data_IF_787917684073
#
_entry.id   IF_787917684073
#
_cell.length_a   1.000
_cell.length_b   1.000
_cell.length_c   1.000
_cell.angle_alpha   90.00
_cell.angle_beta   90.00
_cell.angle_gamma   90.00
#
_symmetry.space_group_name_H-M   'P 1'
#
loop_
_entity.id
_entity.type
_entity.pdbx_description
1 polymer ?
#
# COMPACT_ATOMS: atom_id res chain seq x y z
N UNK A 1 -19.27 -9.85 -25.83
CA UNK A 1 -17.36 -9.56 -26.17
C UNK A 1 -16.77 -10.09 -24.94
N UNK A 2 -15.58 -10.94 -25.82
CA UNK A 2 -15.15 -11.41 -24.40
C UNK A 2 -14.21 -10.35 -23.85
N UNK A 3 -14.50 -10.23 -22.49
CA UNK A 3 -13.84 -9.02 -21.24
C UNK A 3 -12.32 -9.01 -21.68
N UNK A 4 -11.66 -8.11 -22.02
CA UNK A 4 -9.96 -8.32 -22.37
C UNK A 4 -9.03 -8.02 -20.62
N UNK A 5 -9.93 -7.03 -19.80
CA UNK A 5 -9.41 -7.30 -18.88
C UNK A 5 -8.80 -8.04 -17.91
N UNK A 6 -7.43 -8.31 -17.24
CA UNK A 6 -6.93 -9.54 -16.52
C UNK A 6 -6.29 -8.44 -15.52
N UNK A 7 -6.74 -9.43 -14.08
CA UNK A 7 -6.25 -9.11 -12.84
C UNK A 7 -5.23 -9.50 -12.16
N UNK A 8 -4.91 -8.75 -11.14
CA UNK A 8 -3.72 -8.79 -10.54
C UNK A 8 -3.83 -8.89 -8.62
N UNK A 9 -4.28 -10.04 -7.89
CA UNK A 9 -4.57 -10.17 -6.73
C UNK A 9 -3.49 -9.64 -5.29
N UNK A 10 -3.60 -9.52 -4.85
CA UNK A 10 -2.96 -9.28 -3.78
C UNK A 10 -3.05 -11.00 -2.83
N UNK A 11 -2.73 -11.38 -2.21
CA UNK A 11 -2.30 -12.69 -1.64
C UNK A 11 -2.21 -12.94 0.12
N UNK A 12 -2.96 -12.88 1.00
CA UNK A 12 -2.33 -13.16 2.30
C UNK A 12 -1.82 -14.80 2.86
N UNK A 13 -1.41 -15.30 1.67
CA UNK A 13 -0.85 -16.91 1.76
C UNK A 13 -2.23 -17.45 2.66
N UNK A 14 -3.95 -17.80 2.26
CA UNK A 14 -4.36 -18.29 3.06
C UNK A 14 -5.38 -18.79 1.80
N UNK A 15 -4.99 -20.36 1.88
CA UNK A 15 -5.23 -21.33 0.58
C UNK A 15 -7.14 -21.21 0.05
N UNK A 16 -7.66 -20.89 0.90
CA UNK A 16 -8.99 -20.57 0.63
C UNK A 16 -9.07 -19.67 0.03
N UNK A 17 -8.30 -19.08 -0.76
CA UNK A 17 -7.95 -17.71 -1.67
C UNK A 17 -8.24 -18.50 -2.96
N UNK A 18 -7.79 -19.73 -3.25
CA UNK A 18 -8.12 -21.04 -4.55
C UNK A 18 -8.99 -21.29 -4.35
N UNK A 19 -9.87 -21.32 -3.13
CA UNK A 19 -11.94 -21.97 -3.57
C UNK A 19 -12.16 -20.83 -4.19
N UNK A 20 -12.32 -19.91 -4.00
CA UNK A 20 -12.96 -18.72 -3.76
C UNK A 20 -12.57 -18.45 -5.12
N UNK A 21 -11.38 -18.24 -6.06
CA UNK A 21 -10.89 -18.03 -7.32
C UNK A 21 -11.39 -19.29 -8.04
N UNK A 22 -11.59 -20.46 -8.00
CA UNK A 22 -12.43 -21.73 -8.57
C UNK A 22 -13.88 -21.45 -9.07
N UNK A 23 -14.45 -20.52 -7.47
CA UNK A 23 -15.51 -20.42 -7.49
C UNK A 23 -16.20 -19.40 -8.74
N UNK A 24 -15.34 -17.99 -8.57
CA UNK A 24 -15.64 -17.00 -8.94
C UNK A 24 -15.44 -16.41 -10.65
N UNK A 25 -13.62 -16.94 -10.58
CA UNK A 25 -13.11 -16.69 -11.49
C UNK A 25 -13.80 -17.75 -13.21
N UNK A 26 -14.26 -17.88 -13.58
CA UNK A 26 -14.76 -18.34 -14.30
C UNK A 26 -14.45 -18.79 -16.39
N UNK A 27 -14.31 -17.28 -16.34
CA UNK A 27 -13.15 -16.48 -17.11
C UNK A 27 -11.78 -16.69 -17.33
N UNK A 28 -10.92 -17.33 -16.14
CA UNK A 28 -9.71 -17.03 -15.83
C UNK A 28 -9.28 -15.71 -16.15
N UNK A 29 -9.66 -14.58 -15.43
CA UNK A 29 -9.18 -13.11 -15.29
C UNK A 29 -8.34 -12.72 -14.54
N UNK A 30 -8.13 -13.54 -13.45
CA UNK A 30 -7.21 -13.62 -12.69
C UNK A 30 -5.62 -13.99 -13.42
N UNK A 31 -5.24 -13.17 -13.59
CA UNK A 31 -3.34 -13.66 -13.84
C UNK A 31 -2.61 -13.82 -13.42
N UNK A 32 -2.19 -13.17 -12.09
CA UNK A 32 -1.53 -13.86 -11.13
C UNK A 32 -1.60 -13.11 -9.63
N UNK A 33 -1.32 -14.05 -9.17
CA UNK A 33 -1.21 -13.46 -7.26
C UNK A 33 0.25 -13.21 -6.88
N UNK A 34 0.12 -12.20 -5.85
CA UNK A 34 1.22 -11.15 -5.24
C UNK A 34 1.40 -11.01 -4.18
N UNK A 35 3.11 -11.62 -3.43
CA UNK A 35 2.96 -11.60 -2.01
C UNK A 35 4.22 -11.26 -2.00
N UNK A 36 4.53 -11.38 -0.17
CA UNK A 36 6.14 -11.46 -0.26
C UNK A 36 5.40 -11.72 1.65
N UNK A 37 6.72 -12.70 1.82
CA UNK A 37 6.75 -13.38 3.11
C UNK A 37 6.99 -12.51 4.00
N UNK A 38 6.75 -12.95 5.64
CA UNK A 38 6.57 -12.02 6.49
C UNK A 38 8.10 -11.75 6.88
N UNK A 39 8.81 -12.84 6.56
CA UNK A 39 10.22 -12.86 7.34
C UNK A 39 11.36 -13.41 6.03
N UNK A 40 11.82 -12.47 5.38
CA UNK A 40 12.65 -13.05 3.87
C UNK A 40 13.97 -12.14 4.38
N UNK A 41 13.84 -11.57 4.98
CA UNK A 41 15.42 -10.02 5.44
C UNK A 41 15.32 -8.59 3.81
N UNK A 42 13.92 -8.99 3.13
CA UNK A 42 13.95 -8.07 2.40
C UNK A 42 12.65 -6.86 2.33
N UNK A 43 12.94 -5.77 2.24
CA UNK A 43 12.05 -4.50 2.29
C UNK A 43 11.13 -4.90 1.61
N UNK A 44 9.92 -3.96 1.98
CA UNK A 44 8.93 -4.26 1.05
C UNK A 44 8.11 -3.02 0.80
N UNK A 45 6.70 -2.90 -0.38
CA UNK A 45 6.15 -1.56 -0.08
C UNK A 45 5.12 -1.63 1.26
N UNK A 46 4.53 -2.09 1.86
CA UNK A 46 3.80 -2.44 3.05
C UNK A 46 4.77 -3.45 4.06
N UNK A 47 4.44 -2.81 5.23
CA UNK A 47 4.77 -3.92 6.57
C UNK A 47 3.84 -5.07 6.42
N UNK A 48 4.76 -6.31 6.98
CA UNK A 48 4.32 -7.48 6.76
C UNK A 48 3.67 -8.13 8.05
N UNK A 49 3.37 -7.86 9.38
CA UNK A 49 3.01 -7.81 10.61
C UNK A 49 1.39 -8.62 10.62
N UNK A 50 0.49 -8.74 9.81
CA UNK A 50 -0.68 -9.32 9.11
C UNK A 50 -0.42 -10.72 8.25
N UNK A 51 0.64 -10.77 7.76
CA UNK A 51 0.49 -11.56 6.85
C UNK A 51 0.91 -13.08 7.57
N UNK A 52 0.32 -14.65 7.35
CA UNK A 52 0.46 -15.44 7.73
C UNK A 52 2.22 -15.92 7.64
N UNK A 53 2.41 -17.07 8.81
CA UNK A 53 4.28 -16.90 9.10
C UNK A 53 3.99 -18.65 7.73
N UNK A 54 4.80 -18.84 6.82
CA UNK A 54 5.07 -19.94 5.64
C UNK A 54 6.24 -20.19 6.09
N UNK A 55 5.89 -21.80 6.04
CA UNK A 55 7.84 -22.35 5.53
C UNK A 55 7.32 -22.83 4.20
N UNK A 56 9.17 -23.15 4.08
CA UNK A 56 9.57 -23.08 2.62
C UNK A 56 8.71 -23.95 1.78
N UNK A 57 8.46 -24.57 2.57
CA UNK A 57 7.89 -25.75 1.58
C UNK A 57 6.52 -25.76 1.49
N UNK A 58 5.29 -25.06 2.35
CA UNK A 58 3.83 -24.74 2.16
C UNK A 58 3.98 -23.42 1.08
N UNK A 59 5.35 -22.17 0.90
CA UNK A 59 5.07 -21.64 0.02
C UNK A 59 5.25 -21.73 -1.79
N UNK A 60 6.31 -23.27 -1.82
CA UNK A 60 7.18 -23.78 -2.83
C UNK A 60 5.30 -24.76 -3.41
N UNK A 61 4.59 -24.89 -2.36
CA UNK A 61 3.12 -25.54 -2.48
C UNK A 61 2.24 -25.02 -3.34
N UNK A 62 1.82 -23.37 -2.00
CA UNK A 62 0.99 -22.42 -3.09
C UNK A 62 1.60 -22.01 -4.06
N UNK A 63 2.77 -21.99 -4.64
CA UNK A 63 3.35 -21.66 -5.91
C UNK A 63 2.70 -22.61 -6.88
N UNK A 64 3.17 -24.01 -6.64
CA UNK A 64 2.41 -24.82 -7.55
C UNK A 64 0.97 -24.98 -7.57
N UNK A 65 0.12 -24.37 -6.37
CA UNK A 65 -1.21 -24.33 -6.41
C UNK A 65 -1.97 -23.19 -7.62
N UNK A 66 -1.21 -21.86 -7.10
CA UNK A 66 -0.93 -20.84 -8.07
C UNK A 66 -1.28 -21.50 -9.60
N UNK A 67 0.02 -22.18 -9.81
CA UNK A 67 0.22 -22.35 -11.33
C UNK A 67 -0.98 -23.84 -12.01
N UNK A 68 -1.20 -24.93 -10.24
CA UNK A 68 -2.12 -25.31 -11.19
C UNK A 68 -3.59 -25.21 -11.55
N UNK A 69 -4.01 -23.68 -11.68
CA UNK A 69 -5.09 -23.01 -11.50
C UNK A 69 -4.66 -21.64 -12.88
N UNK A 70 -3.75 -22.12 -13.58
CA UNK A 70 -3.06 -21.27 -14.90
C UNK A 70 -2.49 -19.72 -13.91
N UNK A 71 -2.72 -19.90 -13.04
CA UNK A 71 -2.16 -18.14 -12.09
C UNK A 71 -0.65 -18.30 -12.06
N UNK A 72 -0.22 -17.01 -12.08
CA UNK A 72 1.36 -16.99 -11.94
C UNK A 72 1.50 -16.83 -10.60
N UNK A 73 2.38 -16.61 -9.93
CA UNK A 73 2.77 -16.06 -8.89
C UNK A 73 3.77 -14.75 -8.79
N UNK A 74 3.89 -13.67 -8.20
CA UNK A 74 4.76 -12.35 -8.56
C UNK A 74 5.05 -12.01 -6.63
N UNK A 75 7.05 -12.38 -6.85
CA UNK A 75 6.81 -12.03 -5.04
C UNK A 75 7.52 -10.28 -4.90
N UNK A 76 7.37 -9.91 -3.90
CA UNK A 76 7.56 -8.37 -4.14
C UNK A 76 8.88 -8.28 -3.23
N UNK A 77 9.52 -7.42 -3.88
CA UNK A 77 10.96 -7.04 -3.63
C UNK A 77 10.81 -5.35 -4.00
N UNK A 78 9.54 -4.39 -3.79
CA UNK A 78 9.31 -2.74 -4.21
C UNK A 78 9.50 -2.11 -2.73
N UNK A 79 10.27 -2.07 -1.93
CA UNK A 79 10.30 -0.79 -1.54
C UNK A 79 10.18 0.54 -2.03
N UNK A 80 10.61 1.83 -2.08
CA UNK A 80 11.32 3.24 -2.27
C UNK A 80 12.78 3.10 -2.32
N UNK A 81 12.71 2.90 -1.17
CA UNK A 81 14.80 2.76 -0.57
C UNK A 81 15.00 1.67 -0.06
N UNK A 82 16.07 1.02 -0.12
CA UNK A 82 17.09 0.05 0.41
C UNK A 82 17.90 0.63 1.30
N UNK A 83 18.20 1.58 1.29
CA UNK A 83 19.05 2.21 2.05
C UNK A 83 20.55 1.99 1.94
N UNK A 84 20.99 1.51 0.31
CA UNK A 84 22.57 1.41 -0.21
C UNK A 84 22.43 -0.71 0.58
N UNK A 85 21.20 -0.66 0.84
CA UNK A 85 21.51 -2.39 1.38
C UNK A 85 22.07 -3.23 -0.09
N UNK A 86 21.15 -3.20 -0.91
CA UNK A 86 22.19 -3.61 -2.38
C UNK A 86 23.11 -3.93 -2.91
N UNK A 87 23.97 -2.42 -2.67
CA UNK A 87 25.84 -2.45 -2.61
C UNK A 87 26.68 -2.86 -1.74
N UNK A 88 25.93 -3.00 -0.07
CA UNK A 88 26.83 -3.58 0.99
C UNK A 88 27.03 -4.89 0.35
N UNK A 89 28.47 -5.23 0.75
CA UNK A 89 29.15 -6.55 0.65
C UNK A 89 28.66 -8.08 1.13
N UNK A 90 27.53 -7.59 2.59
CA UNK A 90 26.92 -8.31 2.82
C UNK A 90 25.24 -8.64 3.02
N UNK A 91 24.92 -7.42 3.10
CA UNK A 91 23.54 -7.38 2.27
C UNK A 91 23.07 -7.51 1.74
N UNK A 92 24.26 -7.10 0.65
CA UNK A 92 23.36 -7.19 -1.02
C UNK A 92 24.03 -8.55 -1.48
N UNK A 93 24.97 -9.16 -1.11
CA UNK A 93 25.35 -10.87 -0.86
C UNK A 93 24.14 -11.30 -0.52
N UNK A 94 23.59 -11.48 1.04
CA UNK A 94 22.38 -11.74 1.04
C UNK A 94 21.08 -11.66 0.52
N UNK A 95 20.66 -10.65 -0.20
CA UNK A 95 19.92 -9.78 -0.78
C UNK A 95 19.96 -10.86 -2.47
N UNK A 96 20.83 -11.57 -3.24
CA UNK A 96 21.16 -12.33 -4.01
C UNK A 96 20.94 -13.55 -3.50
N UNK A 97 21.43 -14.11 -2.40
CA UNK A 97 20.69 -15.27 -2.03
C UNK A 97 19.69 -15.91 -2.01
N UNK A 98 19.05 -15.02 -1.26
CA UNK A 98 17.54 -14.25 -1.29
C UNK A 98 16.50 -15.02 -2.61
N UNK A 99 16.87 -14.19 -3.65
CA UNK A 99 16.51 -14.21 -4.98
C UNK A 99 17.25 -15.41 -5.80
N UNK A 100 18.06 -16.09 -5.21
CA UNK A 100 18.23 -17.56 -5.71
C UNK A 100 17.80 -18.57 -4.96
N UNK A 101 17.31 -18.76 -3.93
CA UNK A 101 16.23 -19.29 -3.12
C UNK A 101 15.22 -19.14 -3.87
N UNK A 102 14.63 -18.12 -3.72
CA UNK A 102 12.69 -17.89 -4.01
C UNK A 102 12.63 -18.10 -5.45
N UNK A 103 13.99 -18.25 -6.25
CA UNK A 103 14.20 -18.76 -7.72
C UNK A 103 13.86 -20.16 -7.86
N UNK A 104 14.53 -20.88 -7.31
CA UNK A 104 14.56 -22.60 -6.38
C UNK A 104 13.24 -22.95 -5.96
N UNK A 105 12.52 -21.83 -5.50
CA UNK A 105 11.44 -22.45 -4.73
C UNK A 105 9.84 -22.22 -6.11
N UNK A 106 10.33 -21.79 -7.54
CA UNK A 106 9.74 -21.79 -8.28
C UNK A 106 9.26 -20.29 -8.94
N UNK A 107 9.62 -19.20 -7.84
CA UNK A 107 9.19 -17.91 -8.24
C UNK A 107 9.88 -17.48 -9.38
N UNK A 108 9.02 -16.81 -10.56
CA UNK A 108 9.06 -16.58 -11.99
C UNK A 108 9.29 -15.17 -12.25
N UNK A 109 7.62 -14.56 -11.05
CA UNK A 109 7.76 -12.98 -11.54
C UNK A 109 7.95 -12.24 -10.24
N UNK A 110 9.19 -11.34 -10.56
CA UNK A 110 9.18 -10.58 -9.19
C UNK A 110 8.80 -8.93 -9.90
N UNK A 111 8.28 -8.25 -8.56
CA UNK A 111 8.00 -6.54 -8.35
C UNK A 111 9.31 -5.97 -7.79
N UNK A 112 10.36 -5.36 -8.77
CA UNK A 112 11.52 -4.76 -8.24
C UNK A 112 11.14 -3.61 -8.59
N UNK A 113 11.98 -2.52 -7.11
CA UNK A 113 11.96 -1.10 -8.20
C UNK A 113 13.67 -0.91 -7.62
N UNK A 114 14.96 -1.25 -7.51
CA UNK A 114 15.76 -1.36 -7.85
C UNK A 114 16.69 -1.17 -8.73
N UNK A 115 17.05 -0.02 -10.00
CA UNK A 115 18.21 -0.51 -10.96
C UNK A 115 18.72 -1.55 -10.73
N UNK A 116 19.97 -1.40 -10.00
CA UNK A 116 20.98 -2.44 -9.93
C UNK A 116 20.02 -3.70 -9.50
N UNK A 117 18.76 -4.13 -8.77
CA UNK A 117 19.07 -5.49 -8.96
C UNK A 117 17.50 -6.01 -9.75
N UNK A 118 16.95 -5.07 -10.88
CA UNK A 118 16.45 -5.17 -11.95
C UNK A 118 17.74 -5.49 -13.18
N UNK A 119 18.51 -5.50 -13.09
CA UNK A 119 19.61 -5.89 -14.01
C UNK A 119 20.43 -6.66 -13.60
N UNK A 120 20.60 -6.85 -12.56
CA UNK A 120 21.02 -8.22 -11.79
C UNK A 120 20.06 -8.89 -12.60
N UNK A 121 18.89 -9.64 -12.09
CA UNK A 121 18.11 -10.21 -12.38
C UNK A 121 17.86 -10.68 -13.88
N UNK A 122 17.37 -9.87 -14.58
CA UNK A 122 17.23 -10.19 -15.82
C UNK A 122 18.89 -10.77 -16.44
N UNK A 123 19.76 -10.34 -16.02
CA UNK A 123 20.76 -10.82 -15.89
C UNK A 123 21.31 -12.30 -15.47
N UNK A 124 20.77 -12.62 -14.62
CA UNK A 124 21.28 -13.85 -13.67
C UNK A 124 19.84 -14.66 -14.33
N UNK A 125 18.52 -14.40 -14.64
CA UNK A 125 17.68 -15.52 -14.50
C UNK A 125 17.36 -14.77 -15.62
N UNK A 126 17.18 -16.67 -17.10
CA UNK A 126 16.50 -15.75 -17.79
C UNK A 126 15.13 -16.20 -18.19
N UNK A 127 14.51 -17.18 -17.52
CA UNK A 127 13.22 -16.91 -17.77
C UNK A 127 12.22 -16.27 -16.56
N UNK A 128 12.73 -15.10 -15.94
CA UNK A 128 12.31 -14.36 -15.03
C UNK A 128 11.46 -13.24 -16.08
N UNK A 129 10.32 -12.83 -15.35
CA UNK A 129 9.42 -11.48 -15.82
C UNK A 129 9.67 -10.40 -14.51
N UNK A 130 10.23 -9.42 -14.77
CA UNK A 130 10.57 -8.46 -13.83
C UNK A 130 9.02 -7.04 -13.91
N UNK A 131 8.01 -7.13 -13.19
CA UNK A 131 7.35 -5.60 -12.67
C UNK A 131 7.98 -4.58 -11.99
N UNK A 132 8.00 -3.19 -13.21
CA UNK A 132 8.26 -2.12 -11.78
C UNK A 132 6.90 -1.92 -10.99
N UNK A 133 6.87 -1.46 -9.58
CA UNK A 133 6.20 -1.13 -8.64
C UNK A 133 5.66 0.08 -8.97
N UNK A 134 5.08 0.59 -7.83
CA UNK A 134 4.40 1.89 -8.04
C UNK A 134 5.20 2.66 -7.01
N UNK A 135 6.06 2.27 -6.40
CA UNK A 135 7.33 2.99 -6.03
C UNK A 135 8.44 3.89 -6.82
N UNK A 136 8.50 3.03 -7.41
CA UNK A 136 9.51 3.46 -8.67
C UNK A 136 9.07 5.52 -9.56
N UNK A 137 7.96 5.27 -8.90
CA UNK A 137 7.43 6.61 -9.62
C UNK A 137 7.62 7.05 -11.30
N UNK A 138 7.13 5.92 -11.82
CA UNK A 138 7.09 6.04 -13.52
C UNK A 138 5.88 7.25 -13.80
N UNK A 139 5.96 8.91 -13.71
CA UNK A 139 4.65 9.57 -13.61
C UNK A 139 5.22 10.21 -15.97
N UNK A 140 6.15 9.54 -15.63
CA UNK A 140 5.90 10.13 -17.70
C UNK A 140 6.40 9.12 -18.39
N UNK A 141 5.34 9.61 -19.87
CA UNK A 141 6.65 8.45 -21.27
C UNK A 141 7.93 8.01 -20.73
N UNK A 142 8.36 9.46 -20.53
CA UNK A 142 10.06 9.28 -20.64
C UNK A 142 10.65 8.17 -19.80
N UNK A 143 10.17 8.16 -18.10
CA UNK A 143 10.38 7.50 -17.65
C UNK A 143 9.84 5.83 -18.03
N UNK A 144 9.01 6.04 -18.48
CA UNK A 144 8.44 4.65 -18.79
C UNK A 144 9.27 3.97 -19.50
N UNK A 145 9.64 4.72 -20.94
CA UNK A 145 10.87 3.87 -21.75
C UNK A 145 12.52 3.90 -20.78
N UNK A 146 12.76 4.53 -20.24
CA UNK A 146 14.03 4.27 -19.21
C UNK A 146 13.88 2.66 -18.80
N UNK A 147 12.58 2.72 -17.79
CA UNK A 147 12.65 1.00 -17.29
C UNK A 147 12.34 0.33 -18.25
N UNK A 148 11.37 0.20 -19.47
CA UNK A 148 11.24 -0.50 -20.59
C UNK A 148 13.04 -1.36 -20.96
N UNK A 149 14.08 0.04 -21.46
CA UNK A 149 15.07 -0.37 -21.84
C UNK A 149 15.80 -1.11 -20.41
N UNK A 150 15.65 -0.58 -19.48
CA UNK A 150 16.42 -1.14 -18.21
C UNK A 150 15.94 -2.85 -18.29
N UNK A 151 14.92 -3.09 -19.15
CA UNK A 151 14.70 -4.80 -19.05
C UNK A 151 13.16 -4.81 -18.62
N UNK A 152 12.48 -4.43 -17.99
CA UNK A 152 11.65 -4.21 -17.20
C UNK A 152 10.23 -4.66 -17.89
N UNK A 153 9.92 -5.81 -17.78
CA UNK A 153 8.46 -6.56 -18.64
C UNK A 153 7.17 -6.20 -18.44
N UNK A 154 6.87 -5.52 -17.17
CA UNK A 154 5.89 -4.87 -16.82
C UNK A 154 5.50 -4.06 -16.06
N UNK A 155 4.81 -3.21 -16.41
CA UNK A 155 4.75 -1.48 -15.05
C UNK A 155 3.68 -1.14 -14.52
N UNK A 156 3.65 -0.69 -13.31
CA UNK A 156 2.88 -0.68 -12.30
C UNK A 156 2.38 0.85 -12.48
N UNK A 157 1.47 1.49 -13.43
CA UNK A 157 1.58 2.84 -13.62
C UNK A 157 1.31 3.51 -12.11
N UNK A 158 1.25 5.08 -11.92
CA UNK A 158 0.98 6.18 -11.26
C UNK A 158 -0.31 6.45 -11.26
N UNK A 159 -0.64 6.31 -9.99
CA UNK A 159 -2.36 6.63 -9.71
C UNK A 159 -2.43 8.03 -11.14
N UNK A 160 -1.46 9.17 -10.91
CA UNK A 160 -1.91 9.98 -12.05
C UNK A 160 -2.75 9.62 -13.66
N UNK A 161 -2.44 8.38 -13.59
CA UNK A 161 -2.63 7.74 -15.06
C UNK A 161 -4.37 7.61 -14.55
N UNK A 162 -5.20 6.75 -13.67
CA UNK A 162 -6.18 5.94 -14.03
C UNK A 162 -7.13 6.94 -14.43
N UNK A 163 -7.24 7.99 -13.92
CA UNK A 163 -8.43 9.22 -14.93
C UNK A 163 -7.69 10.08 -16.11
N UNK A 164 -6.88 9.83 -16.00
CA UNK A 164 -6.02 10.32 -17.18
C UNK A 164 -6.07 9.79 -18.92
N UNK A 165 -7.22 9.31 -19.21
CA UNK A 165 -7.49 8.68 -19.96
C UNK A 165 -7.15 9.49 -21.62
N UNK A 166 -6.42 10.22 -21.82
CA UNK A 166 -5.29 10.76 -23.02
C UNK A 166 -4.31 10.52 -22.74
N UNK A 167 -3.76 10.22 -21.27
CA UNK A 167 -2.29 10.13 -21.35
C UNK A 167 -2.26 8.87 -21.44
N UNK A 168 -3.15 7.83 -20.82
CA UNK A 168 -3.16 6.32 -21.17
C UNK A 168 -3.63 6.25 -22.51
N UNK A 169 -4.40 6.94 -23.26
CA UNK A 169 -4.38 6.55 -24.89
C UNK A 169 -3.01 6.60 -25.45
N UNK A 170 -2.08 7.62 -25.38
CA UNK A 170 -0.80 7.58 -25.57
C UNK A 170 0.08 7.01 -25.13
N UNK A 171 -0.18 6.54 -24.51
CA UNK A 171 0.89 5.29 -23.53
C UNK A 171 0.11 3.76 -24.46
N UNK A 172 -0.58 3.60 -24.27
CA UNK A 172 -1.47 2.68 -24.93
C UNK A 172 -0.59 2.54 -26.46
N UNK A 173 -0.61 3.70 -27.48
CA UNK A 173 -0.83 3.73 -28.87
C UNK A 173 1.24 3.52 -28.93
N UNK A 174 1.41 3.86 -28.41
CA UNK A 174 2.94 3.84 -27.93
C UNK A 174 3.59 2.55 -27.88
N UNK A 175 2.93 1.62 -27.35
CA UNK A 175 3.84 0.40 -26.76
C UNK A 175 2.97 -0.26 -27.18
N UNK A 176 1.75 -0.48 -28.09
CA UNK A 176 0.86 -1.64 -29.08
C UNK A 176 1.39 -2.60 -29.50
N UNK A 177 2.41 -2.37 -29.78
CA UNK A 177 3.25 -3.15 -31.23
C UNK A 177 4.52 -3.96 -30.42
N UNK A 178 4.69 -4.14 -29.13
CA UNK A 178 5.65 -4.77 -27.84
C UNK A 178 4.84 -5.49 -26.67
N UNK A 179 5.69 -6.39 -26.43
CA UNK A 179 5.32 -7.45 -25.50
C UNK A 179 5.00 -6.49 -24.27
N UNK A 180 5.53 -5.15 -23.79
CA UNK A 180 5.44 -4.57 -22.80
C UNK A 180 4.45 -4.75 -21.67
N UNK A 181 4.24 -4.88 -20.76
CA UNK A 181 2.96 -5.06 -19.91
C UNK A 181 2.78 -3.76 -19.02
N UNK A 182 1.48 -3.35 -19.15
CA UNK A 182 1.00 -2.06 -18.17
C UNK A 182 -0.02 -2.85 -17.27
N UNK A 183 -0.13 -2.11 -15.93
CA UNK A 183 -0.89 -2.38 -15.64
C UNK A 183 -1.18 -1.20 -14.41
N UNK A 184 -2.71 -0.67 -14.04
CA UNK A 184 -3.01 0.72 -13.36
C UNK A 184 -3.38 -0.20 -12.26
N UNK A 185 -3.68 0.33 -10.81
CA UNK A 185 -4.22 -0.03 -9.79
C UNK A 185 -5.46 0.68 -9.36
N UNK A 186 -6.33 -0.60 -9.02
CA UNK A 186 -8.21 0.20 -8.98
C UNK A 186 -8.20 0.83 -7.84
N UNK A 187 -8.11 -0.12 -6.53
CA UNK A 187 -8.60 0.22 -5.81
C UNK A 187 -7.66 0.64 -4.36
N UNK A 188 -6.40 1.70 -4.69
CA UNK A 188 -5.91 2.43 -3.48
C UNK A 188 -6.37 3.47 -3.72
N UNK A 189 -6.18 3.89 -2.29
CA UNK A 189 -7.17 5.51 -1.82
C UNK A 189 -6.66 5.94 -1.47
N UNK A 190 -5.60 6.49 -2.15
CA UNK A 190 -3.97 7.85 -2.37
C UNK A 190 -5.16 9.14 -2.05
N UNK A 191 -4.61 10.35 -1.48
CA UNK A 191 -5.01 11.77 -2.44
C UNK A 191 -4.55 11.41 -3.73
N UNK A 192 -5.30 12.48 -4.86
CA UNK A 192 -4.84 12.83 -6.25
C UNK A 192 -3.57 13.29 -5.96
N UNK A 193 -2.65 12.92 -7.07
CA UNK A 193 -0.91 13.41 -7.19
C UNK A 193 -0.59 13.65 -5.67
N UNK A 194 -1.01 12.82 -4.80
CA UNK A 194 -0.18 13.22 -3.26
C UNK A 194 1.15 13.69 -2.85
N UNK A 195 0.62 14.36 -2.11
CA UNK A 195 2.78 15.28 -1.77
C UNK A 195 3.40 14.51 -1.01
N UNK A 196 2.47 13.46 -0.26
CA UNK A 196 3.22 12.46 1.08
C UNK A 196 3.83 11.27 0.93
N UNK A 197 3.28 11.13 -0.78
CA UNK A 197 3.86 9.97 -1.81
C UNK A 197 5.25 8.98 -1.40
N UNK A 198 6.06 10.27 -1.33
CA UNK A 198 7.33 9.68 -1.11
C UNK A 198 8.11 9.32 0.31
N UNK A 199 7.71 10.36 0.74
CA UNK A 199 7.80 10.55 2.52
C UNK A 199 6.86 8.99 3.27
N UNK A 200 5.83 8.80 2.70
CA UNK A 200 5.02 7.86 3.12
C UNK A 200 5.71 6.20 2.41
N UNK A 201 6.30 6.04 1.16
CA UNK A 201 7.06 5.13 0.78
C UNK A 201 8.20 5.13 1.46
N UNK A 202 8.85 6.19 1.36
CA UNK A 202 10.40 5.81 2.75
C UNK A 202 9.82 5.39 3.19
N UNK A 203 8.69 5.57 4.32
CA UNK A 203 8.68 5.56 5.80
C UNK A 203 8.32 3.72 5.85
N UNK A 204 7.27 3.38 4.83
CA UNK A 204 6.48 1.99 4.92
C UNK A 204 8.17 1.13 4.26
N UNK A 205 8.58 1.73 3.57
CA UNK A 205 9.77 0.68 2.81
C UNK A 205 10.70 0.59 4.13
N UNK A 206 11.17 1.30 5.27
CA UNK A 206 12.04 1.29 6.43
C UNK A 206 11.45 0.90 7.75
N UNK A 207 9.90 0.57 7.55
CA UNK A 207 8.98 0.57 8.57
C UNK A 207 9.23 -1.37 9.35
N UNK A 208 9.83 -1.74 10.42
CA UNK A 208 9.55 -2.77 11.19
C UNK A 208 8.53 -3.47 12.08
N UNK A 209 7.90 -4.89 11.49
CA UNK A 209 6.57 -5.10 11.41
C UNK A 209 6.72 -5.51 12.63
N UNK A 210 7.97 -5.65 13.72
CA UNK A 210 7.94 -5.91 14.82
C UNK A 210 7.66 -4.46 16.13
N UNK A 211 7.71 -3.43 15.52
CA UNK A 211 7.88 -2.38 16.21
C UNK A 211 6.75 -1.04 15.84
N UNK A 212 6.54 -0.18 16.37
CA UNK A 212 5.77 0.80 16.57
C UNK A 212 5.99 1.47 15.36
N UNK A 213 5.32 1.81 14.19
CA UNK A 213 5.37 3.13 13.57
C UNK A 213 4.44 4.18 13.67
N UNK A 214 4.79 5.29 13.66
CA UNK A 214 3.64 6.25 13.69
C UNK A 214 3.69 6.93 12.29
N UNK A 215 2.84 7.00 11.30
CA UNK A 215 3.30 6.94 10.32
C UNK A 215 1.98 8.27 10.04
N UNK A 216 2.95 9.50 9.66
CA UNK A 216 2.15 10.68 9.92
C UNK A 216 1.28 11.00 8.66
N UNK A 217 2.26 10.68 7.39
CA UNK A 217 1.50 10.63 6.22
C UNK A 217 0.07 10.37 6.01
N UNK A 218 0.13 9.01 6.46
CA UNK A 218 -1.48 8.14 6.63
C UNK A 218 -2.17 8.70 7.16
N UNK A 219 -1.98 9.70 8.42
CA UNK A 219 -2.89 10.18 9.00
C UNK A 219 -3.32 11.45 8.77
N UNK A 220 -2.02 12.30 8.40
CA UNK A 220 -2.74 13.86 7.59
C UNK A 220 -3.70 13.73 6.15
N UNK A 221 -2.97 12.12 5.08
CA UNK A 221 -3.83 11.84 4.08
C UNK A 221 -5.79 11.58 4.37
N UNK A 222 -5.00 11.16 5.53
CA UNK A 222 -6.71 10.73 5.89
C UNK A 222 -7.27 11.52 6.82
N UNK A 223 -6.62 12.51 7.57
CA UNK A 223 -7.66 13.54 7.98
C UNK A 223 -8.24 14.14 7.13
N UNK A 224 -7.41 14.84 5.77
CA UNK A 224 -7.70 15.34 4.42
C UNK A 224 -8.99 14.94 4.40
N UNK A 225 -8.87 14.01 3.70
CA UNK A 225 -10.25 13.09 3.12
C UNK A 225 -11.63 13.19 4.37
N UNK A 226 -11.50 13.38 5.63
CA UNK A 226 -12.68 13.40 6.66
C UNK A 226 -13.18 14.52 6.86
N UNK A 227 -11.68 15.84 6.97
CA UNK A 227 -12.19 16.84 6.68
C UNK A 227 -12.85 17.39 5.84
N UNK A 228 -12.30 17.02 4.41
CA UNK A 228 -13.33 17.64 3.07
C UNK A 228 -13.65 16.27 2.41
N UNK A 229 -14.58 15.67 2.37
CA UNK A 229 -15.37 14.78 1.92
C UNK A 229 -14.73 14.53 0.37
N UNK A 230 -14.79 15.70 -0.62
CA UNK A 230 -14.34 16.11 -2.03
C UNK A 230 -12.83 15.48 -2.18
N UNK A 231 -12.32 15.16 -1.49
CA UNK A 231 -10.96 14.69 -1.47
C UNK A 231 -11.17 13.22 -1.40
N UNK A 232 -11.77 12.30 -1.26
CA UNK A 232 -12.59 11.07 -1.14
C UNK A 232 -12.84 10.84 -2.98
N UNK A 233 -13.44 11.98 -3.75
CA UNK A 233 -14.03 11.61 -4.74
C UNK A 233 -12.80 12.16 -5.88
N UNK A 234 -11.87 12.81 -5.69
CA UNK A 234 -10.96 13.05 -6.27
C UNK A 234 -9.61 12.28 -6.41
N UNK A 235 -9.55 11.20 -5.45
CA UNK A 235 -8.41 10.27 -5.45
C UNK A 235 -8.93 9.40 -6.52
N UNK A 236 -7.97 8.81 -7.16
CA UNK A 236 -7.96 8.34 -8.46
C UNK A 236 -8.73 6.80 -8.73
N UNK A 237 -8.84 6.31 -7.78
CA UNK A 237 -9.71 5.19 -7.73
C UNK A 237 -10.93 4.65 -8.97
N UNK A 238 -10.74 3.41 -9.44
CA UNK A 238 -11.37 2.92 -10.46
C UNK A 238 -12.53 1.78 -9.56
N UNK A 239 -14.40 2.24 -9.79
CA UNK A 239 -15.13 1.48 -9.70
C UNK A 239 -15.03 -0.09 -10.42
N UNK A 240 -15.91 -1.25 -10.10
CA UNK A 240 -15.78 -2.17 -10.86
C UNK A 240 -16.51 -1.91 -11.98
N UNK A 241 -17.44 -1.18 -11.88
CA UNK A 241 -18.52 -0.87 -13.48
C UNK A 241 -18.04 -0.40 -14.06
N UNK A 242 -16.56 1.00 -13.96
CA UNK A 242 -15.80 1.84 -14.46
C UNK A 242 -15.06 1.28 -15.54
N UNK A 243 -14.64 -0.57 -15.28
CA UNK A 243 -13.82 -1.14 -15.50
C UNK A 243 -13.92 -1.22 -17.57
N UNK A 244 -15.21 -1.01 -17.69
CA UNK A 244 -15.45 -1.23 -19.07
C UNK A 244 -15.07 -0.12 -20.07
N UNK A 245 -14.49 1.33 -19.61
CA UNK A 245 -13.79 2.37 -20.10
C UNK A 245 -12.51 1.92 -20.72
N UNK A 246 -11.82 1.13 -19.55
CA UNK A 246 -10.69 1.03 -19.70
C UNK A 246 -10.49 -0.41 -20.83
N UNK A 247 -11.40 -1.25 -20.41
CA UNK A 247 -11.65 -2.34 -22.15
C UNK A 247 -11.45 -1.51 -23.35
N UNK A 248 -12.90 -0.59 -23.34
CA UNK A 248 -12.91 -0.13 -24.42
C UNK A 248 -11.62 0.82 -24.92
N UNK A 249 -11.26 1.81 -24.05
CA UNK A 249 -9.52 1.86 -24.10
C UNK A 249 -8.16 1.32 -25.21
N UNK A 250 -8.44 -0.19 -24.26
CA UNK A 250 -8.04 -0.90 -24.40
C UNK A 250 -7.65 -1.65 -26.26
N UNK A 251 -8.86 -1.46 -26.64
CA UNK A 251 -9.71 -2.14 -28.13
C UNK A 251 -9.40 -1.15 -28.67
N UNK A 252 -9.78 0.25 -28.50
CA UNK A 252 -9.95 1.60 -29.46
C UNK A 252 -8.00 1.27 -29.99
N UNK A 253 -7.40 1.12 -28.85
CA UNK A 253 -5.54 1.10 -29.33
C UNK A 253 -5.12 0.25 -29.59
N UNK A 254 -5.54 -1.20 -29.65
CA UNK A 254 -5.45 -2.46 -29.77
C UNK A 254 -4.12 -3.29 -29.04
N UNK A 255 -3.76 -2.34 -28.07
CA UNK A 255 -3.49 -2.42 -27.18
C UNK A 255 -3.47 -3.63 -26.12
N UNK A 256 -3.16 -5.16 -26.08
CA UNK A 256 -2.78 -5.96 -25.58
C UNK A 256 -2.82 -6.51 -24.36
N UNK A 257 -1.75 -5.84 -23.48
CA UNK A 257 -1.17 -6.08 -22.59
C UNK A 257 -1.12 -5.57 -20.95
N UNK A 258 -2.88 -4.88 -21.21
CA UNK A 258 -3.42 -4.18 -20.29
C UNK A 258 -3.98 -5.24 -18.73
N UNK A 259 -4.03 -4.60 -17.56
CA UNK A 259 -4.78 -5.54 -16.26
C UNK A 259 -4.50 -4.54 -15.20
N UNK A 260 -5.39 -4.98 -14.50
CA UNK A 260 -6.11 -4.00 -13.27
C UNK A 260 -5.32 -4.69 -12.12
N UNK A 261 -4.72 -4.23 -11.09
CA UNK A 261 -3.98 -4.21 -9.83
C UNK A 261 -5.04 -3.92 -8.74
N UNK A 262 -5.46 -4.84 -7.59
CA UNK A 262 -6.78 -4.95 -6.84
C UNK A 262 -5.38 -5.07 -5.03
N UNK A 263 -5.30 -3.89 -4.56
CA UNK A 263 -4.27 -3.62 -3.54
C UNK A 263 -4.57 -4.42 -2.09
N UNK A 264 -4.44 -5.74 -1.74
CA UNK A 264 -5.24 -6.04 -0.68
C UNK A 264 -4.17 -7.40 0.08
N UNK A 265 -3.10 -7.50 -0.30
CA UNK A 265 -2.38 -8.46 0.48
C UNK A 265 -1.88 -8.32 1.95
N UNK A 266 -2.15 -7.85 2.55
CA UNK A 266 -1.99 -7.18 4.16
C UNK A 266 -3.66 -7.60 4.55
N UNK A 267 -4.85 -7.99 3.98
CA UNK A 267 -6.23 -7.72 4.38
C UNK A 267 -6.68 -9.30 4.79
N UNK A 268 -7.83 -9.57 5.95
CA UNK A 268 -8.24 -10.67 5.70
C UNK A 268 -8.57 -11.09 4.28
N UNK A 269 -9.22 -12.43 4.70
CA UNK A 269 -9.16 -13.31 3.14
C UNK A 269 -10.37 -12.91 2.17
N UNK A 270 -11.89 -12.41 3.78
CA UNK A 270 -13.32 -12.34 3.32
C UNK A 270 -13.01 -10.60 3.03
N UNK A 271 -12.10 -9.84 3.10
CA UNK A 271 -11.80 -8.58 2.06
C UNK A 271 -11.77 -8.64 0.40
N UNK A 272 -10.45 -9.39 0.68
CA UNK A 272 -10.29 -9.89 -0.53
C UNK A 272 -11.18 -10.31 -1.43
N UNK A 273 -11.73 -11.72 -0.89
CA UNK A 273 -13.04 -11.85 -1.87
C UNK A 273 -14.27 -11.08 -2.16
N UNK A 274 -14.44 -10.24 -1.32
CA UNK A 274 -15.16 -9.40 -1.60
C UNK A 274 -14.83 -8.15 -3.18
N UNK A 275 -13.39 -7.65 -2.61
CA UNK A 275 -12.71 -7.23 -3.38
C UNK A 275 -12.94 -8.00 -4.97
N UNK A 276 -12.13 -9.06 -5.40
CA UNK A 276 -12.29 -9.99 -6.52
C UNK A 276 -13.68 -10.30 -6.63
N UNK A 277 -14.47 -10.85 -6.32
CA UNK A 277 -16.08 -11.16 -6.84
C UNK A 277 -16.32 -9.53 -7.65
N UNK A 278 -16.26 -8.25 -6.59
CA UNK A 278 -16.91 -7.08 -7.53
C UNK A 278 -16.31 -6.77 -8.57
N UNK A 279 -14.93 -7.21 -8.94
CA UNK A 279 -14.06 -6.47 -10.12
C UNK A 279 -14.42 -7.45 -10.62
N UNK A 280 -14.49 -8.69 -10.77
CA UNK A 280 -14.48 -10.32 -11.43
C UNK A 280 -16.45 -9.91 -12.19
N UNK A 281 -17.17 -9.33 -11.48
CA UNK A 281 -18.92 -9.05 -11.99
C UNK A 281 -19.25 -7.86 -12.49
N UNK A 282 -17.96 -6.76 -12.23
CA UNK A 282 -17.58 -5.42 -12.70
C UNK A 282 -19.40 -4.77 -12.11
N UNK A 283 -19.29 -5.04 -11.05
CA UNK A 283 -20.87 -4.47 -9.94
C UNK A 283 -20.00 -4.72 -8.84
N UNK A 284 -20.55 -3.31 -7.80
CA UNK A 284 -20.66 -3.90 -6.64
C UNK A 284 -21.86 -2.88 -5.81
N UNK A 285 -22.49 -3.38 -4.86
CA UNK A 285 -23.92 -2.98 -4.39
C UNK A 285 -23.14 -2.42 -2.72
N UNK A 286 -23.21 -1.37 -2.16
CA UNK A 286 -22.68 -1.34 -0.90
C UNK A 286 -22.18 0.49 -0.85
N UNK A 287 -21.34 0.29 0.60
CA UNK A 287 -20.04 1.43 0.74
C UNK A 287 -18.88 1.13 -0.46
N UNK A 288 -18.70 2.34 -1.00
CA UNK A 288 -17.27 1.74 -2.17
C UNK A 288 -15.73 1.91 -1.02
N UNK A 289 -15.99 2.36 0.09
CA UNK A 289 -14.98 2.09 0.93
C UNK A 289 -14.68 0.34 1.47
N UNK A 290 -15.87 -0.01 1.23
CA UNK A 290 -15.67 -1.76 1.72
C UNK A 290 -15.00 -2.78 0.88
N UNK A 291 -14.39 -1.97 -0.71
CA UNK A 291 -13.67 -2.67 -1.81
C UNK A 291 -12.34 -1.93 -1.62
N UNK A 292 -12.16 -0.26 -1.36
CA UNK A 292 -11.19 0.37 -1.25
C UNK A 292 -10.16 -0.22 -0.27
N UNK A 293 -8.65 0.55 -0.43
CA UNK A 293 -7.55 0.58 0.50
C UNK A 293 -7.95 1.34 1.54
N UNK A 294 -8.97 1.06 2.26
CA UNK A 294 -8.99 2.34 3.22
C UNK A 294 -9.03 1.70 4.76
N UNK A 295 -8.20 2.56 5.41
CA UNK A 295 -7.62 1.98 6.45
C UNK A 295 -8.17 1.57 7.76
N UNK A 296 -9.34 0.93 7.74
CA UNK A 296 -10.48 0.61 8.61
C UNK A 296 -10.01 -0.39 9.51
N UNK A 297 -9.74 -0.23 10.79
CA UNK A 297 -9.35 -1.71 11.40
C UNK A 297 -10.53 -2.93 11.42
N UNK A 298 -11.54 -2.98 10.94
CA UNK A 298 -12.50 -3.69 10.45
C UNK A 298 -12.52 -4.76 9.60
N UNK A 299 -10.98 -3.90 8.44
CA UNK A 299 -11.38 -4.56 7.45
C UNK A 299 -9.43 -5.69 7.55
N UNK A 300 -8.87 -5.11 8.72
CA UNK A 300 -7.51 -5.37 8.81
C UNK A 300 -7.80 -6.87 9.64
N UNK A 301 -8.70 -6.39 10.98
CA UNK A 301 -9.23 -7.84 11.95
C UNK A 301 -10.73 -7.69 11.86
N UNK A 302 -11.05 -8.52 11.19
CA UNK A 302 -12.69 -9.11 11.20
C UNK A 302 -13.65 -9.43 12.22
N UNK A 303 -12.57 -10.01 13.64
CA UNK A 303 -12.97 -10.34 14.49
C UNK A 303 -12.70 -9.28 15.77
N UNK A 304 -12.42 -8.14 15.10
CA UNK A 304 -12.74 -7.09 16.67
C UNK A 304 -13.87 -6.17 16.70
N UNK A 305 -15.03 -6.56 16.16
CA UNK A 305 -16.20 -5.84 16.58
C UNK A 305 -16.90 -6.23 17.66
N UNK A 306 -15.83 -6.21 18.96
CA UNK A 306 -16.83 -6.71 20.23
C UNK A 306 -16.27 -5.75 20.98
N UNK A 307 -15.20 -4.31 20.73
CA UNK A 307 -14.98 -3.41 21.52
C UNK A 307 -16.65 -2.76 21.43
N UNK A 308 -17.16 -2.85 22.31
CA UNK A 308 -18.11 -1.61 23.07
C UNK A 308 -17.14 -0.01 23.39
N UNK A 309 -17.75 0.44 23.20
CA UNK A 309 -16.87 2.08 24.07
C UNK A 309 -16.52 1.55 25.37
N UNK A 310 -15.32 1.46 25.78
CA UNK A 310 -15.24 1.69 26.86
C UNK A 310 -16.02 2.58 27.67
N UNK A 311 -16.96 1.72 28.65
CA UNK A 311 -17.77 2.57 30.06
C UNK A 311 -16.53 2.78 30.85
N UNK A 312 -16.69 4.15 31.01
CA UNK A 312 -16.09 5.17 32.35
C UNK A 312 -14.92 4.38 33.56
N UNK A 313 -14.13 4.33 34.09
CA UNK A 313 -13.96 3.58 35.24
C UNK A 313 -14.79 3.45 36.17
N UNK A 314 -14.65 1.59 36.49
CA UNK A 314 -15.73 2.02 37.91
C UNK A 314 -15.05 2.67 38.99
N UNK A 315 -16.07 3.29 39.55
CA UNK A 315 -15.48 3.87 41.17
C UNK A 315 -15.10 2.89 41.81
N UNK A 316 -13.76 3.40 42.79
CA UNK A 316 -13.47 2.80 43.79
C UNK A 316 -12.87 2.03 44.26
N UNK A 317 -11.53 1.72 44.22
CA UNK A 317 -10.50 0.97 45.45
C UNK A 317 -9.33 1.52 45.53
N UNK A 318 -8.59 1.48 46.38
CA UNK A 318 -7.39 1.98 47.45
C UNK A 318 -5.99 1.83 47.00
N UNK A 319 -5.46 2.70 47.17
CA UNK A 319 -3.92 2.68 46.61
C UNK A 319 -3.45 1.83 48.34
N UNK A 320 -2.34 0.79 47.53
CA UNK A 320 -1.74 -0.17 48.21
C UNK A 320 -0.27 -0.22 48.06
N UNK A 321 0.66 -0.11 48.75
CA UNK A 321 2.08 0.12 49.18
C UNK A 321 2.95 -0.95 47.77
N UNK A 322 3.98 -0.67 47.35
CA UNK A 322 4.68 -1.29 46.86
C UNK A 322 5.73 -2.28 47.51
N UNK A 323 5.83 -3.44 47.70
CA UNK A 323 6.73 -4.65 48.21
C UNK A 323 8.40 -4.12 47.84
N UNK A 324 9.06 -3.87 48.95
CA UNK A 324 10.73 -4.12 49.17
C UNK A 324 11.65 -5.48 48.77
N UNK A 325 12.31 -4.95 47.75
CA UNK A 325 13.66 -5.75 48.31
C UNK A 325 14.00 -7.18 47.19
N UNK A 326 15.46 -7.10 46.71
CA UNK A 326 15.91 -8.29 46.60
C UNK A 326 17.26 -8.13 45.53
N UNK A 327 18.73 -8.15 46.09
CA UNK A 327 19.97 -7.78 45.84
C UNK A 327 20.55 -7.63 44.91
N UNK A 328 21.36 -6.76 44.64
CA UNK A 328 22.77 -6.63 43.49
C UNK A 328 23.59 -7.63 43.99
N UNK A 329 23.87 -8.23 42.45
CA UNK A 329 25.36 -9.15 42.15
C UNK A 329 26.02 -8.76 41.44
N UNK A 330 27.04 -8.92 41.78
CA UNK A 330 28.76 -8.22 41.49
C UNK A 330 29.06 -8.93 39.82
N UNK A 331 29.98 -8.47 38.78
CA UNK A 331 30.49 -9.42 38.10
C UNK A 331 31.34 -10.02 38.08
N UNK A 332 32.00 -10.73 37.42
CA UNK A 332 33.28 -11.10 37.70
C UNK A 332 34.32 -10.67 36.72
N UNK A 333 35.68 -10.21 37.22
CA UNK A 333 36.49 -9.89 36.35
C UNK A 333 37.54 -10.94 35.85
N UNK A 334 38.24 -10.73 34.69
CA UNK A 334 38.90 -10.98 33.90
C UNK A 334 39.61 -11.46 32.35
N UNK A 335 40.85 -10.61 31.65
CA UNK A 335 41.60 -10.70 30.81
C UNK A 335 41.73 -9.65 29.62
N UNK A 336 42.79 -9.46 29.07
CA UNK A 336 43.77 -8.20 29.53
C UNK A 336 43.55 -7.33 28.17
N UNK A 337 43.82 -5.90 28.52
CA UNK A 337 44.24 -4.84 27.68
C UNK A 337 45.07 -4.74 26.50
N UNK A 338 44.28 -5.13 25.42
CA UNK A 338 45.16 -4.74 23.70
C UNK A 338 44.81 -3.27 22.97
N UNK A 339 45.38 -2.24 23.16
CA UNK A 339 45.47 -1.14 22.74
C UNK A 339 45.40 -1.00 20.97
N UNK A 340 44.53 -0.23 20.71
CA UNK A 340 44.12 -0.03 19.09
C UNK A 340 45.16 0.02 17.92
N UNK A 341 45.29 -0.77 16.44
CA UNK A 341 45.67 -0.02 15.78
C UNK A 341 45.55 1.56 15.07
N UNK A 342 45.48 2.54 15.05
CA UNK A 342 44.98 3.52 14.13
C UNK A 342 44.81 3.88 12.86
N UNK A 343 44.08 3.80 12.73
CA UNK A 343 43.08 4.48 10.97
C UNK A 343 41.97 4.18 10.82
N UNK A 344 40.94 4.72 11.14
CA UNK A 344 39.38 4.60 11.07
C UNK A 344 38.94 5.89 11.29
N UNK A 345 38.22 6.77 10.14
CA UNK A 345 37.60 7.89 10.08
C UNK A 345 36.10 7.65 10.98
N UNK A 346 35.76 7.70 12.13
CA UNK A 346 35.31 7.44 12.86
C UNK A 346 33.20 6.99 11.92
N UNK A 347 33.16 5.83 12.23
CA UNK A 347 31.46 5.33 11.20
C UNK A 347 30.84 5.85 12.61
N UNK A 348 29.84 6.82 11.94
CA UNK A 348 28.46 6.87 12.83
C UNK A 348 28.36 5.61 13.82
N UNK A 349 27.56 6.06 15.06
CA UNK A 349 27.39 4.74 16.36
C UNK A 349 26.38 3.74 14.96
N UNK A 350 26.65 2.95 15.51
CA UNK A 350 25.94 1.56 14.73
C UNK A 350 24.67 2.01 15.18
N UNK A 351 23.68 1.57 14.30
CA UNK A 351 22.17 2.04 14.63
C UNK A 351 21.49 0.94 16.00
N UNK A 352 21.51 2.04 17.04
CA UNK A 352 21.46 1.44 18.67
C UNK A 352 19.93 0.39 18.42
N UNK A 353 20.29 0.03 19.61
CA UNK A 353 19.09 -1.50 19.97
C UNK A 353 17.73 -0.24 19.50
N UNK A 354 16.57 -1.24 19.02
CA UNK A 354 15.00 -1.00 18.79
C UNK A 354 14.28 -0.50 20.15
N UNK A 355 14.45 -1.13 21.23
CA UNK A 355 14.59 -0.81 22.68
C UNK A 355 14.04 0.25 22.92
N UNK A 356 14.59 1.09 22.38
CA UNK A 356 14.65 2.96 22.90
C UNK A 356 13.41 3.76 22.19
N UNK A 357 12.68 3.12 21.00
CA UNK A 357 11.05 3.81 20.98
C UNK A 357 10.79 3.69 22.07
N UNK A 358 10.31 2.60 22.87
CA UNK A 358 8.80 2.57 23.25
C UNK A 358 9.91 2.97 25.16
N UNK A 359 10.66 3.07 25.25
CA UNK A 359 11.38 3.87 26.34
C UNK A 359 11.35 5.15 26.46
N UNK A 360 11.14 5.87 25.28
CA UNK A 360 10.90 7.17 25.27
C UNK A 360 9.43 7.44 24.83
N UNK A 361 8.55 6.41 24.72
CA UNK A 361 7.34 7.07 24.29
C UNK A 361 6.62 7.78 25.60
N UNK A 362 6.10 8.83 25.32
CA UNK A 362 5.13 9.17 26.17
C UNK A 362 3.90 8.31 26.59
N UNK A 363 4.04 7.78 27.34
CA UNK A 363 3.05 7.16 27.56
C UNK A 363 1.06 7.38 27.19
N UNK A 364 0.97 8.73 27.55
CA UNK A 364 -0.39 9.58 27.44
C UNK A 364 -0.01 9.37 26.01
N UNK A 365 0.76 9.62 24.69
CA UNK A 365 0.42 9.69 23.14
C UNK A 365 -0.03 8.69 23.04
N UNK A 366 0.52 7.38 23.36
CA UNK A 366 0.21 6.17 22.24
C UNK A 366 -1.16 5.60 22.15
N UNK A 367 -2.02 6.07 23.50
CA UNK A 367 -3.77 5.36 23.37
C UNK A 367 -4.34 6.52 22.46
N UNK A 368 -3.98 7.37 22.11
CA UNK A 368 -4.38 9.03 21.46
C UNK A 368 -4.14 8.09 19.47
N UNK A 369 -2.76 7.87 19.64
CA UNK A 369 -2.75 7.16 18.41
C UNK A 369 -3.25 5.75 18.10
N UNK A 370 -3.36 5.13 18.77
CA UNK A 370 -4.46 3.76 18.64
C UNK A 370 -5.72 4.36 17.99
N UNK A 371 -6.10 5.25 19.02
CA UNK A 371 -7.72 5.87 18.52
C UNK A 371 -7.69 6.48 17.14
N UNK A 372 -6.44 7.13 16.92
CA UNK A 372 -6.64 7.82 15.38
C UNK A 372 -7.19 6.75 14.24
N UNK A 373 -6.64 5.47 14.61
CA UNK A 373 -6.66 4.35 14.06
C UNK A 373 -8.00 3.93 13.29
N UNK A 374 -9.13 4.23 14.79
CA UNK A 374 -10.63 4.22 14.43
C UNK A 374 -11.73 5.34 13.89
N UNK A 375 -11.38 4.62 12.77
CA UNK A 375 -11.92 6.09 11.50
C UNK A 375 -13.64 5.92 11.77
N UNK A 376 -14.47 7.25 11.63
CA UNK A 376 -15.33 7.68 11.61
C UNK A 376 -16.23 6.49 10.25
N UNK A 377 -17.41 6.28 10.53
CA UNK A 377 -17.80 5.47 9.25
C UNK A 377 -18.61 6.37 8.55
N UNK A 378 -17.89 6.26 7.40
CA UNK A 378 -18.53 7.34 6.06
C UNK A 378 -18.74 6.24 5.22
N UNK A 379 -20.04 6.47 4.34
CA UNK A 379 -20.12 6.05 3.37
C UNK A 379 -20.79 6.60 2.47
N UNK A 380 -19.79 5.96 1.00
CA UNK A 380 -19.84 6.20 0.03
C UNK A 380 -21.18 4.99 -0.81
N UNK A 381 -22.21 5.13 -1.66
CA UNK A 381 -22.70 5.25 -2.28
C UNK A 381 -22.51 4.74 -3.37
N UNK A 382 -21.98 3.49 -3.44
CA UNK A 382 -21.35 3.15 -5.15
C UNK A 382 -22.02 2.93 -6.40
N UNK A 383 -23.60 2.76 -6.27
CA UNK A 383 -24.32 2.75 -7.45
C UNK A 383 -24.98 4.58 -7.78
N UNK A 384 -24.79 5.13 -6.56
CA UNK A 384 -25.35 6.68 -7.18
C UNK A 384 -23.88 7.33 -7.74
N UNK A 385 -22.67 6.92 -7.85
CA UNK A 385 -21.66 7.13 -8.71
C UNK A 385 -22.04 6.75 -10.18
N UNK A 386 -22.69 6.47 -10.95
CA UNK A 386 -22.82 6.14 -11.70
C UNK A 386 -22.86 7.32 -12.73
N UNK A 387 -22.47 6.86 -14.14
CA UNK A 387 -21.96 8.32 -14.46
C UNK A 387 -20.94 9.60 -14.39
N UNK A 388 -20.53 8.75 -13.03
CA UNK A 388 -19.15 9.34 -12.27
C UNK A 388 -17.96 9.56 -13.21
N UNK A 389 -17.65 8.60 -13.66
CA UNK A 389 -16.47 8.43 -14.53
C UNK A 389 -16.65 9.03 -15.53
N UNK A 390 -17.54 8.14 -16.09
CA UNK A 390 -17.63 8.75 -18.12
C UNK A 390 -17.26 10.73 -18.60
N UNK A 391 -17.35 11.27 -17.65
CA UNK A 391 -16.09 12.70 -17.85
C UNK A 391 -15.08 12.62 -18.28
N UNK A 392 -14.21 11.79 -17.44
CA UNK A 392 -13.08 12.35 -17.93
C UNK A 392 -12.21 11.09 -18.56
N UNK A 393 -13.24 10.10 -19.11
CA UNK A 393 -13.20 9.13 -20.51
C UNK A 393 -13.83 10.27 -21.58
N UNK A 394 -14.66 11.26 -21.26
CA UNK A 394 -15.16 11.73 -22.73
C UNK A 394 -14.46 12.95 -22.88
N UNK A 395 -14.07 13.61 -22.04
CA UNK A 395 -14.26 15.06 -22.25
C UNK A 395 -12.90 16.08 -21.05
N UNK A 396 -12.52 15.42 -20.24
CA UNK A 396 -11.14 15.93 -19.07
C UNK A 396 -10.47 14.87 -18.37
N UNK A 397 -9.13 15.42 -18.91
CA UNK A 397 -8.18 14.93 -18.20
C UNK A 397 -7.67 16.52 -17.18
N UNK A 398 -7.65 16.15 -16.13
CA UNK A 398 -7.60 16.95 -14.88
C UNK A 398 -5.78 17.46 -14.58
N UNK A 399 -5.20 17.50 -15.33
CA UNK A 399 -3.97 17.37 -14.93
C UNK A 399 -3.54 18.65 -15.21
N UNK A 400 -4.33 19.90 -16.24
CA UNK A 400 -4.46 21.45 -15.97
C UNK A 400 -5.14 21.81 -14.73
N UNK A 401 -6.05 21.23 -13.56
CA UNK A 401 -6.81 21.81 -12.54
C UNK A 401 -6.31 21.85 -11.24
N UNK A 402 -6.90 22.60 -10.46
CA UNK A 402 -6.40 22.43 -9.35
C UNK A 402 -8.14 22.16 -8.59
N UNK A 403 -8.22 20.84 -7.59
CA UNK A 403 -9.52 20.18 -7.58
C UNK A 403 -10.18 21.42 -6.20
N UNK A 404 -10.90 22.09 -6.35
CA UNK A 404 -11.53 23.56 -5.59
C UNK A 404 -11.92 22.97 -4.10
N UNK A 405 -11.57 23.59 -3.19
CA UNK A 405 -11.94 23.19 -2.21
C UNK A 405 -11.35 21.93 -1.50
N UNK A 406 -10.52 21.25 -2.21
CA UNK A 406 -9.51 20.09 -1.44
C UNK A 406 -8.49 20.70 -1.19
N UNK A 407 -7.74 21.52 -1.51
CA UNK A 407 -6.58 22.29 -1.50
C UNK A 407 -6.45 23.60 -1.25
N UNK A 408 -7.14 24.60 -2.34
CA UNK A 408 -7.58 26.16 -2.44
C UNK A 408 -8.36 26.15 -1.11
N UNK A 409 -8.10 27.12 -0.32
CA UNK A 409 -8.74 27.77 0.76
C UNK A 409 -10.16 28.47 0.36
N UNK A 410 -11.16 28.81 1.15
CA UNK A 410 -11.95 29.37 0.81
C UNK A 410 -11.48 31.00 0.60
N UNK A 411 -12.08 31.43 -0.82
CA UNK A 411 -12.42 33.12 -0.91
C UNK A 411 -10.85 33.38 -1.29
N UNK A 412 -10.28 32.37 -1.89
CA UNK A 412 -8.27 32.40 -2.88
C UNK A 412 -9.51 31.61 -4.23
N UNK A 413 -9.01 32.49 -5.26
CA UNK A 413 -9.49 32.49 -6.82
C UNK A 413 -8.20 32.12 -7.49
N UNK A 414 -8.95 30.66 -8.26
CA UNK A 414 -7.82 30.23 -9.17
C UNK A 414 -8.91 30.05 -10.28
N UNK A 415 -7.57 30.75 -11.18
CA UNK A 415 -8.47 30.24 -13.13
C UNK A 415 -8.71 29.29 -13.14
N UNK A 416 -8.00 27.84 -12.79
CA UNK A 416 -8.07 26.77 -13.27
C UNK A 416 -8.56 25.92 -11.65
N UNK A 417 -9.23 25.91 -11.12
CA UNK A 417 -10.22 25.55 -10.01
C UNK A 417 -10.97 24.68 -10.46
N UNK A 418 -11.32 23.75 -10.43
CA UNK A 418 -12.06 22.25 -10.91
C UNK A 418 -13.36 22.03 -9.44
N UNK A 419 -14.43 22.03 -9.71
CA UNK A 419 -15.67 21.52 -8.37
C UNK A 419 -15.70 20.45 -8.73
N UNK A 420 -15.70 19.38 -9.56
CA UNK A 420 -16.66 18.72 -10.49
C UNK A 420 -17.02 17.30 -9.36
N UNK A 421 -15.80 16.91 -8.95
CA UNK A 421 -16.13 15.69 -8.03
C UNK A 421 -16.71 16.48 -6.83
N UNK A 422 -16.58 17.72 -6.49
CA UNK A 422 -17.52 18.16 -5.43
C UNK A 422 -18.88 18.19 -5.60
N UNK A 423 -19.68 18.61 -6.72
CA UNK A 423 -20.81 18.27 -7.16
C UNK A 423 -21.45 17.06 -6.96
N UNK A 424 -21.14 15.75 -6.46
CA UNK A 424 -21.55 14.82 -6.23
C UNK A 424 -21.21 14.04 -4.82
N UNK A 425 -20.83 14.89 -4.02
CA UNK A 425 -20.15 15.14 -2.61
C UNK A 425 -22.01 14.21 -1.61
N UNK A 426 -22.76 15.82 -1.59
CA UNK A 426 -23.96 15.85 -1.29
C UNK A 426 -24.97 14.63 -1.90
N UNK A 427 -24.56 13.90 -3.03
CA UNK A 427 -25.62 12.84 -3.65
C UNK A 427 -24.70 11.36 -3.32
N UNK A 428 -23.57 11.45 -2.87
CA UNK A 428 -22.69 9.97 -2.86
C UNK A 428 -22.51 9.86 -1.60
N UNK A 429 -22.07 10.62 -0.54
CA UNK A 429 -21.42 10.44 0.57
C UNK A 429 -22.53 10.78 1.90
N UNK A 430 -22.01 10.16 2.98
CA UNK A 430 -23.35 10.38 4.16
C UNK A 430 -22.06 9.79 5.27
N UNK A 431 -22.24 10.53 5.92
CA UNK A 431 -21.52 9.65 7.81
C UNK A 431 -22.17 10.53 8.55
N UNK A 432 -22.28 10.02 10.29
CA UNK A 432 -22.17 10.99 11.49
C UNK A 432 -21.37 12.35 11.51
N UNK A 433 -21.89 13.29 11.55
CA UNK A 433 -21.20 14.61 11.79
C UNK A 433 -20.35 14.43 13.27
N UNK A 434 -21.17 14.32 14.26
CA UNK A 434 -20.50 14.28 15.77
C UNK A 434 -19.42 13.20 15.82
N UNK A 435 -19.25 11.92 15.15
CA UNK A 435 -18.37 11.26 14.78
C UNK A 435 -17.60 11.58 14.44
N UNK A 436 -17.55 12.04 13.16
CA UNK A 436 -16.36 12.71 12.22
C UNK A 436 -15.93 14.00 12.85
N UNK A 437 -16.46 14.83 13.76
CA UNK A 437 -15.58 15.89 14.36
C UNK A 437 -15.61 15.51 15.65
N UNK A 438 -15.62 14.02 16.74
CA UNK A 438 -15.23 13.72 17.70
C UNK A 438 -13.57 13.25 16.80
N UNK A 439 -13.62 12.75 16.22
CA UNK A 439 -12.63 11.91 15.37
C UNK A 439 -11.59 13.09 14.97
N UNK A 440 -12.08 13.96 14.23
CA UNK A 440 -10.93 15.49 13.69
C UNK A 440 -10.55 16.01 15.26
N UNK A 441 -10.54 16.26 16.34
CA UNK A 441 -10.22 16.29 17.27
C UNK A 441 -8.93 15.74 17.60
N UNK A 442 -9.52 14.31 17.68
CA UNK A 442 -7.92 12.84 17.77
C UNK A 442 -6.90 13.39 16.97
N UNK A 443 -7.28 13.55 15.75
CA UNK A 443 -6.56 13.61 14.62
C UNK A 443 -5.86 14.60 14.73
N UNK A 444 -6.24 15.56 15.11
CA UNK A 444 -5.33 17.08 15.43
C UNK A 444 -4.50 17.55 16.71
N UNK A 445 -4.99 16.29 17.66
CA UNK A 445 -3.88 16.10 18.62
C UNK A 445 -3.00 15.51 18.42
N UNK A 446 -2.36 14.40 17.08
CA UNK A 446 -1.43 13.59 16.70
C UNK A 446 -0.82 14.31 15.66
N UNK A 447 -1.74 14.87 15.13
CA UNK A 447 -0.82 15.91 13.78
C UNK A 447 -0.19 16.90 14.43
N UNK A 448 -0.64 18.12 15.35
CA UNK A 448 0.14 18.83 16.07
C UNK A 448 0.94 18.24 16.89
N UNK A 449 1.04 17.40 17.74
CA UNK A 449 1.82 16.62 18.60
C UNK A 449 2.94 16.15 17.85
N UNK A 450 3.23 14.87 16.66
CA UNK A 450 3.82 14.54 16.42
C UNK A 450 4.98 15.38 15.83
N UNK A 451 4.37 16.71 14.90
CA UNK A 451 5.52 17.79 14.75
C UNK A 451 6.42 18.92 16.26
N UNK A 452 5.61 18.63 17.24
CA UNK A 452 5.67 19.70 18.50
C UNK A 452 6.81 18.54 19.44
N UNK A 453 6.85 17.25 18.55
CA UNK A 453 7.86 16.45 19.60
C UNK A 453 6.81 15.81 20.87
N UNK A 454 5.19 15.63 20.80
CA UNK A 454 5.00 15.77 22.23
C UNK A 454 4.72 13.88 22.26
N UNK A 455 5.12 13.13 21.74
CA UNK A 455 5.20 11.90 21.28
C UNK A 455 6.41 11.26 22.88
N UNK A 456 7.15 11.89 22.99
CA UNK A 456 8.97 12.10 23.57
C UNK A 456 8.27 12.00 24.67
N UNK A 457 8.88 11.64 26.00
CA UNK A 457 9.26 11.52 27.22
C UNK A 457 9.81 13.41 27.31
N UNK A 458 9.40 13.91 28.18
CA UNK A 458 10.25 15.08 28.07
C UNK A 458 11.46 15.12 29.06
#
# INVERSE_FOLDING_TARGET
MAKLVKYDVGTNFDNRLFDIIKECDKDHRIKNLYGKLKQDGLPGGRATSIIHDLSDDQFVQYIKDCNSLGITFNYLINPLCMGQAEYDPVEGKNIRDTLHKLYDMGVRYFTINSPSLIKYVKKEFKDVQVTLGLYAYPISIQQIEYWRNWGVDELTLDHAFNRNFDLLKTVMKTYKDSDFAMRIIANNFCLKECPYRLTHGAFVGHSDPTAISMDFSLINCTYRKIKNPKAMLTAEWVRPEDIHYYEELAEETGYKNFSVKLVDRTRATVFIERVVRAYLAESYEGNLLDILNWPQTRNMFPNHSSLKPAGGPPAGMPAGTPPMGMPAGDPPAGMPAGGPPMGMPAGGPPPGPKVRFMEYMNPTFAPIYGRVMNFPNIYIDNKKLDGFTEHFFKHNNCANSLCAGTIIEDGMKCDHACDRCGAWVDKVISYDKAEVEEWKKIAETILNGLPAGAQYEK
#
